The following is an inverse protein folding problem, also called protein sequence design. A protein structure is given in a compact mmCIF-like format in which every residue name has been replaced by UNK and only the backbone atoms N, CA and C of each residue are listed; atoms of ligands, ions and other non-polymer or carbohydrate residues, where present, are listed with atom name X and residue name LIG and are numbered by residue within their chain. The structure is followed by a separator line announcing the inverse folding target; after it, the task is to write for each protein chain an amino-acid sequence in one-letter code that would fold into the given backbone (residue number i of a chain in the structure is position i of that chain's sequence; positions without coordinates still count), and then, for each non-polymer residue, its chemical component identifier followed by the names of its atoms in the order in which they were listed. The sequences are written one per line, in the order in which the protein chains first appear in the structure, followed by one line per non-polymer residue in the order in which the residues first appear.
data_IF_909675791595
#
_entry.id   IF_909675791595
#
_cell.length_a   1.000
_cell.length_b   1.000
_cell.length_c   1.000
_cell.angle_alpha   90.00
_cell.angle_beta   90.00
_cell.angle_gamma   90.00
#
_symmetry.space_group_name_H-M   'P 1'
#
loop_
_entity.id
_entity.type
_entity.pdbx_description
1 polymer ?
#
# COMPACT_ATOMS: atom_id res chain seq x y z
N UNK A 1 0.83 19.98 12.56
CA UNK A 1 0.12 19.93 11.29
C UNK A 1 0.53 18.53 10.32
N UNK A 2 -0.15 17.52 9.56
CA UNK A 2 0.26 16.55 9.77
C UNK A 2 0.04 16.66 7.92
N UNK A 3 1.11 16.07 7.21
CA UNK A 3 0.87 16.54 5.71
C UNK A 3 0.24 14.84 4.79
N UNK A 4 -0.06 13.80 5.96
CA UNK A 4 -0.63 12.91 5.19
C UNK A 4 -2.09 12.27 6.03
N UNK A 5 -2.25 13.79 6.67
CA UNK A 5 -3.77 13.01 6.74
C UNK A 5 -4.88 13.07 5.94
N UNK A 6 -5.63 11.72 6.36
CA UNK A 6 -6.98 11.35 5.11
C UNK A 6 -6.06 11.28 3.74
N UNK A 7 -4.52 11.24 3.31
CA UNK A 7 -4.40 10.61 2.39
C UNK A 7 -4.44 9.68 2.00
N UNK A 8 -3.81 9.03 0.73
CA UNK A 8 -4.17 8.07 0.13
C UNK A 8 -2.84 7.84 -0.40
N UNK A 9 -1.79 7.02 -0.26
CA UNK A 9 -0.18 6.69 -0.85
C UNK A 9 -0.55 5.10 -1.65
N UNK A 10 0.26 5.20 -2.57
CA UNK A 10 -0.22 4.08 -3.79
C UNK A 10 1.02 3.28 -3.63
N UNK A 11 1.54 2.11 -3.13
CA UNK A 11 2.84 2.03 -3.23
C UNK A 11 2.93 0.71 -4.03
N UNK A 12 3.81 0.61 -5.67
CA UNK A 12 3.56 -0.17 -6.72
C UNK A 12 4.80 -0.76 -6.44
N UNK A 13 5.19 -2.75 -6.28
CA UNK A 13 6.25 -3.43 -6.15
C UNK A 13 6.77 -3.42 -4.88
N UNK A 14 5.17 -2.88 -3.78
CA UNK A 14 5.39 -3.26 -2.56
C UNK A 14 5.93 -4.27 -1.96
N UNK A 15 6.01 -5.55 -2.72
CA UNK A 15 6.10 -7.06 -1.77
C UNK A 15 7.43 -7.07 -1.29
N UNK A 16 8.40 -6.51 -1.93
CA UNK A 16 9.92 -6.58 -1.01
C UNK A 16 10.12 -5.98 -0.35
N UNK A 17 11.34 -5.77 0.05
CA UNK A 17 11.66 -5.38 0.90
C UNK A 17 11.81 -3.77 1.23
N UNK A 18 12.17 -3.25 0.64
CA UNK A 18 12.80 -1.88 0.10
C UNK A 18 10.88 -1.53 0.35
N UNK A 19 9.62 -1.80 -0.80
CA UNK A 19 8.25 -1.78 -0.24
C UNK A 19 7.73 -1.66 1.36
N UNK A 20 8.50 -2.85 1.82
CA UNK A 20 7.96 -2.98 3.43
C UNK A 20 8.91 -2.26 3.74
N UNK A 21 9.71 -1.47 4.23
CA UNK A 21 10.63 -0.49 4.53
C UNK A 21 9.64 1.00 4.57
N UNK A 22 9.19 1.11 3.36
CA UNK A 22 8.50 2.44 3.22
C UNK A 22 7.41 2.31 3.55
N UNK A 23 6.33 1.01 3.84
CA UNK A 23 5.04 0.89 4.20
C UNK A 23 5.29 1.29 5.46
N UNK A 24 6.55 0.30 6.35
CA UNK A 24 6.28 0.52 7.80
C UNK A 24 6.67 1.81 8.69
N UNK A 25 7.35 2.86 7.55
CA UNK A 25 7.88 4.17 7.73
C UNK A 25 6.02 5.27 7.72
N UNK A 26 5.09 5.04 6.86
CA UNK A 26 4.01 5.64 6.63
C UNK A 26 2.89 5.02 7.84
N UNK A 27 3.22 3.32 7.77
CA UNK A 27 1.70 3.26 8.19
C UNK A 27 1.73 3.71 10.00
N UNK A 28 2.31 3.77 10.57
CA UNK A 28 2.43 4.33 11.94
C UNK A 28 2.18 5.93 11.97
N UNK A 29 2.27 6.72 10.91
CA UNK A 29 1.65 8.11 10.64
C UNK A 29 0.06 8.04 10.33
N UNK A 30 -0.31 9.46 10.75
CA UNK A 30 -1.86 9.39 10.34
C UNK A 30 -2.68 9.55 8.81
N UNK A 31 -1.90 8.69 7.89
CA UNK A 31 -2.54 8.64 6.81
C UNK A 31 -3.22 7.99 6.37
N UNK A 32 -4.33 8.13 5.05
CA UNK A 32 -5.60 7.87 5.59
C UNK A 32 -5.84 6.27 4.93
N UNK A 33 -4.70 5.60 3.92
CA UNK A 33 -5.07 4.60 3.44
C UNK A 33 -3.50 4.47 2.65
N UNK A 34 -3.45 3.52 2.33
CA UNK A 34 -2.07 3.09 1.87
C UNK A 34 -2.38 1.82 1.05
N UNK A 35 -2.13 1.82 -0.34
CA UNK A 35 -2.67 1.05 -1.49
C UNK A 35 -1.25 0.06 -1.71
N UNK A 36 -1.64 -1.44 -1.82
CA UNK A 36 -0.04 -1.86 -2.40
C UNK A 36 -0.67 -2.13 -3.53
N UNK A 37 0.28 -2.58 -4.49
CA UNK A 37 -0.14 -2.72 -6.25
C UNK A 37 0.81 -3.65 -6.61
N UNK A 38 0.68 -4.61 -6.79
CA UNK A 38 1.51 -6.08 -7.28
C UNK A 38 0.75 -6.80 -7.83
N UNK A 39 2.19 -7.63 -8.91
CA UNK A 39 0.93 -8.83 -9.50
C UNK A 39 1.17 -9.99 -8.65
N UNK A 40 2.26 -10.27 -7.68
CA UNK A 40 2.14 -11.15 -7.06
C UNK A 40 0.88 -11.62 -5.56
N UNK A 41 -0.11 -12.34 -5.77
CA UNK A 41 -0.91 -12.38 -4.94
C UNK A 41 -0.42 -12.74 -3.20
N UNK A 42 0.41 -14.17 -3.51
CA UNK A 42 0.99 -14.54 -2.04
C UNK A 42 1.81 -13.80 -1.67
N UNK A 43 2.60 -12.87 -2.05
CA UNK A 43 3.20 -11.63 -1.14
C UNK A 43 2.48 -11.30 -0.70
N UNK A 44 1.44 -10.56 -1.20
CA UNK A 44 0.57 -9.66 -0.44
C UNK A 44 -0.35 -10.25 0.73
N UNK A 45 -0.68 -11.16 0.92
CA UNK A 45 -1.33 -11.98 1.64
C UNK A 45 -0.32 -12.47 2.85
N UNK A 46 0.57 -12.57 2.75
CA UNK A 46 1.51 -12.79 3.33
C UNK A 46 2.09 -11.39 4.25
N UNK A 47 2.02 -10.06 3.55
CA UNK A 47 2.38 -8.64 3.88
C UNK A 47 0.82 -8.81 5.01
N UNK A 48 -0.67 -8.74 4.38
CA UNK A 48 -1.67 -8.69 4.90
C UNK A 48 -1.73 -9.19 6.43
N UNK A 49 -1.50 -10.62 6.58
CA UNK A 49 -0.85 -11.49 7.44
C UNK A 49 -0.20 -11.11 9.06
N UNK A 50 1.01 -10.85 7.96
CA UNK A 50 1.90 -10.07 9.07
C UNK A 50 1.56 -8.64 9.60
N UNK A 51 1.04 -7.85 9.05
CA UNK A 51 0.56 -6.85 9.70
C UNK A 51 -0.38 -6.31 10.30
N UNK A 52 -1.85 -7.76 10.00
CA UNK A 52 -2.63 -7.86 11.13
C UNK A 52 -2.00 -8.12 12.25
N UNK A 53 -1.17 -8.72 12.75
CA UNK A 53 -0.07 -9.53 13.49
C UNK A 53 0.78 -8.20 14.37
N UNK A 54 1.33 -7.30 13.24
CA UNK A 54 2.27 -7.04 14.15
C UNK A 54 1.84 -5.32 14.25
N UNK A 55 0.53 -4.75 14.11
CA UNK A 55 -0.15 -3.59 13.78
C UNK A 55 -1.56 -4.11 13.50
N UNK A 56 -2.20 -4.36 14.25
CA UNK A 56 -3.69 -4.49 14.38
C UNK A 56 -4.58 -3.46 14.11
N UNK A 57 -3.70 -2.47 14.91
CA UNK A 57 -4.41 -0.77 15.13
C UNK A 57 -4.70 -0.08 13.85
N UNK A 58 -3.75 -0.43 12.82
CA UNK A 58 -3.62 0.39 11.37
C UNK A 58 -3.55 -0.68 10.47
N UNK A 59 -4.19 -1.92 10.57
CA UNK A 59 -3.79 -2.74 9.02
C UNK A 59 -5.31 -2.54 8.73
N UNK A 60 -6.43 -1.72 9.08
CA UNK A 60 -7.32 -1.07 8.26
C UNK A 60 -7.54 -0.09 7.17
N UNK A 61 -6.09 0.35 7.38
CA UNK A 61 -5.31 1.36 6.71
C UNK A 61 -4.74 0.56 4.98
N UNK A 62 -4.65 -0.57 5.05
CA UNK A 62 -4.05 -1.25 4.03
C UNK A 62 -4.93 -1.78 3.11
N UNK A 63 -4.94 -1.53 1.90
CA UNK A 63 -5.72 -2.07 1.07
C UNK A 63 -4.62 -2.77 -0.65
N UNK A 64 -5.28 -3.38 -0.31
CA UNK A 64 -4.36 -4.56 -1.63
C UNK A 64 -5.00 -4.79 -2.94
N UNK A 65 -4.06 -4.57 -4.15
CA UNK A 65 -4.81 -4.77 -5.19
C UNK A 65 -3.80 -5.20 -6.49
N UNK A 66 -4.22 -6.12 -7.23
CA UNK A 66 -3.55 -7.54 -7.60
C UNK A 66 -3.65 -6.80 -9.26
N UNK A 67 -2.39 -6.60 -9.45
CA UNK A 67 -2.35 -6.39 -11.33
C UNK A 67 -0.87 -6.26 -11.86
N UNK A 68 -1.18 -5.83 -13.22
CA UNK A 68 0.39 -5.35 -13.70
C UNK A 68 0.22 -3.75 -13.69
N UNK A 69 2.18 -3.44 -14.04
CA UNK A 69 1.66 -1.82 -14.33
C UNK A 69 1.54 -1.87 -15.75
N UNK A 70 1.49 -3.24 -16.39
CA UNK A 70 1.26 -3.10 -17.95
C UNK A 70 0.18 -2.72 -18.03
N UNK A 71 -0.74 -3.08 -17.44
CA UNK A 71 -2.08 -3.24 -17.58
C UNK A 71 -2.75 -2.22 -17.03
N UNK A 72 -3.11 -0.85 -18.18
CA UNK A 72 -3.28 0.41 -17.87
C UNK A 72 -4.42 0.63 -16.72
N UNK A 73 -5.62 -0.41 -17.63
CA UNK A 73 -6.87 -0.55 -16.67
C UNK A 73 -6.61 -1.46 -15.16
N UNK A 74 -5.56 -1.67 -14.76
CA UNK A 74 -5.54 -2.00 -13.14
C UNK A 74 -4.94 -0.75 -12.25
N UNK A 75 -4.01 -0.18 -13.25
CA UNK A 75 -3.67 0.89 -12.63
C UNK A 75 -3.98 2.41 -12.29
N UNK A 76 -5.44 2.18 -13.22
CA UNK A 76 -6.26 3.34 -13.59
C UNK A 76 -7.32 2.98 -12.19
N UNK A 77 -7.47 1.55 -11.60
CA UNK A 77 -8.30 1.18 -11.13
C UNK A 77 -7.48 1.79 -9.10
N UNK A 78 -6.33 0.99 -9.82
CA UNK A 78 -5.38 1.43 -8.29
C UNK A 78 -5.27 2.49 -7.97
N UNK A 79 -5.43 3.77 -8.94
CA UNK A 79 -4.79 4.86 -8.33
C UNK A 79 -6.05 6.20 -8.25
N UNK A 80 -7.40 5.31 -8.42
CA UNK A 80 -8.23 6.30 -8.26
C UNK A 80 -8.36 6.97 -6.32
N UNK A 81 -8.50 8.46 -6.73
CA UNK A 81 -8.45 8.75 -5.25
C UNK A 81 -6.75 9.14 -4.71
N UNK A 82 -6.08 8.41 -5.67
CA UNK A 82 -4.61 8.77 -5.24
C UNK A 82 -3.86 10.02 -4.37
N UNK A 83 -3.32 10.43 -3.80
CA UNK A 83 -2.50 11.49 -3.56
C UNK A 83 -1.18 11.91 -3.42
N UNK A 84 -0.28 10.56 -3.35
CA UNK A 84 0.58 10.18 -3.47
C UNK A 84 1.11 9.10 -4.35
N UNK A 85 2.25 8.26 -5.01
CA UNK A 85 2.69 7.02 -5.67
C UNK A 85 4.20 7.17 -5.10
N UNK A 86 4.66 5.57 -4.49
CA UNK A 86 5.50 5.67 -4.26
C UNK A 86 5.88 4.64 -5.43
N UNK A 87 7.23 4.27 -5.77
CA UNK A 87 7.12 3.26 -6.86
C UNK A 87 8.54 2.46 -6.36
N UNK A 88 8.12 1.59 -6.04
CA UNK A 88 9.80 0.67 -5.37
C UNK A 88 9.96 -0.43 -6.69
#
# INVERSE_FOLDING_TARGET
MSLFKEKTLLITGGTGSFGNTVLDGFLCTDIGEIRIFSRDEKKQDDIRHEYQAKYPEYSDKLKFYIGDVRDIQSVKNAMHGVDYIFHA
#
